data_IF_627072534083
#
_entry.id   IF_627072534083
#
_cell.length_a   1.000
_cell.length_b   1.000
_cell.length_c   1.000
_cell.angle_alpha   90.00
_cell.angle_beta   90.00
_cell.angle_gamma   90.00
#
_symmetry.space_group_name_H-M   'P 1'
#
loop_
_entity.id
_entity.type
_entity.pdbx_description
1 polymer ?
#
# COMPACT_ATOMS: atom_id res chain seq x y z
N UNK A 1 57.93 -12.26 61.68
CA UNK A 1 56.82 -12.76 60.66
C UNK A 1 55.58 -12.40 60.31
N UNK A 2 55.71 -10.78 59.83
CA UNK A 2 54.45 -10.64 60.25
C UNK A 2 53.85 -10.50 58.46
N UNK A 3 53.15 -11.41 58.42
CA UNK A 3 52.47 -10.78 56.88
C UNK A 3 51.25 -9.96 56.59
N UNK A 4 51.65 -8.97 56.17
CA UNK A 4 49.96 -7.78 56.06
C UNK A 4 49.58 -8.48 54.60
N UNK A 5 48.15 -8.61 54.62
CA UNK A 5 47.37 -8.79 53.70
C UNK A 5 46.98 -7.42 53.09
N UNK A 6 47.33 -7.19 51.99
CA UNK A 6 46.66 -6.15 51.70
C UNK A 6 45.33 -6.44 50.37
N UNK A 7 44.62 -5.95 50.77
CA UNK A 7 43.16 -5.68 50.37
C UNK A 7 43.05 -4.91 49.17
N UNK A 8 43.16 -5.33 48.10
CA UNK A 8 42.83 -4.46 46.56
C UNK A 8 41.40 -4.36 46.45
N UNK A 9 40.89 -3.49 46.78
CA UNK A 9 39.30 -2.98 46.48
C UNK A 9 39.39 -2.48 45.64
N UNK A 10 38.88 -3.05 44.30
CA UNK A 10 38.48 -2.65 43.13
C UNK A 10 37.20 -2.30 42.76
N UNK A 11 36.78 -0.51 42.70
CA UNK A 11 36.06 -0.29 42.71
C UNK A 11 35.55 -0.14 40.84
N UNK A 12 34.29 -1.29 40.73
CA UNK A 12 33.62 -1.56 39.67
C UNK A 12 32.58 -0.25 39.35
N UNK A 13 33.51 0.85 38.50
CA UNK A 13 32.19 1.47 38.38
C UNK A 13 31.42 1.58 37.05
N UNK A 14 30.03 1.03 37.78
CA UNK A 14 29.01 1.26 37.10
C UNK A 14 28.46 2.19 35.81
N UNK A 15 29.05 2.49 34.65
CA UNK A 15 28.40 3.57 33.98
C UNK A 15 27.20 3.38 33.88
N UNK A 16 26.06 3.74 34.16
CA UNK A 16 24.51 3.88 33.57
C UNK A 16 24.66 4.78 32.29
N UNK A 17 24.95 3.96 31.48
CA UNK A 17 24.28 4.84 29.91
C UNK A 17 23.20 4.94 30.32
N UNK A 18 22.53 6.35 30.52
CA UNK A 18 21.03 6.07 30.34
C UNK A 18 20.94 6.88 28.84
N UNK A 19 20.25 5.55 28.13
CA UNK A 19 19.74 5.97 26.81
C UNK A 19 18.87 6.36 26.77
N UNK A 20 19.13 8.15 26.86
CA UNK A 20 18.03 8.87 26.02
C UNK A 20 17.38 8.37 24.85
N UNK A 21 16.47 7.36 24.48
CA UNK A 21 16.18 6.78 23.14
C UNK A 21 15.62 8.03 22.84
N UNK A 22 15.90 9.07 21.64
CA UNK A 22 15.30 9.41 20.56
C UNK A 22 14.84 8.54 19.79
N UNK A 23 13.51 8.04 19.67
CA UNK A 23 13.34 6.95 18.37
C UNK A 23 13.94 7.43 17.31
N UNK A 24 15.07 6.80 16.65
CA UNK A 24 15.89 6.53 15.61
C UNK A 24 14.79 6.23 14.50
N UNK A 25 14.49 7.92 13.36
CA UNK A 25 13.69 6.92 12.39
C UNK A 25 13.98 5.92 11.68
N UNK A 26 13.09 4.97 11.26
CA UNK A 26 13.68 4.11 10.56
C UNK A 26 14.13 4.38 8.60
N UNK A 27 15.27 4.14 8.59
CA UNK A 27 15.58 3.77 7.07
C UNK A 27 15.05 3.41 6.15
N UNK A 28 14.34 3.79 5.05
CA UNK A 28 13.71 2.91 3.99
C UNK A 28 14.74 3.14 2.75
N UNK A 29 14.80 2.28 2.36
CA UNK A 29 15.84 2.47 1.10
C UNK A 29 15.58 1.33 -0.11
N UNK A 30 16.06 1.54 -0.98
CA UNK A 30 16.02 0.56 -2.43
C UNK A 30 17.26 -0.26 -2.78
N UNK A 31 17.21 -1.27 -3.03
CA UNK A 31 18.76 -1.83 -3.41
C UNK A 31 18.52 -3.03 -3.96
N UNK A 32 19.06 -2.83 -5.90
CA UNK A 32 18.66 -3.81 -6.59
C UNK A 32 17.31 -3.69 -6.60
N UNK A 33 16.64 -4.49 -6.65
CA UNK A 33 15.09 -5.40 -6.94
C UNK A 33 14.29 -5.28 -5.40
N UNK A 34 14.64 -4.73 -4.32
CA UNK A 34 14.35 -5.04 -3.26
C UNK A 34 13.96 -3.61 -2.38
N UNK A 35 12.89 -3.80 -1.81
CA UNK A 35 12.97 -2.76 -0.37
C UNK A 35 13.38 -3.37 0.57
N UNK A 36 13.86 -2.18 1.45
CA UNK A 36 14.78 -2.26 2.47
C UNK A 36 14.13 -1.45 3.66
N UNK A 37 13.73 -1.96 4.64
CA UNK A 37 13.68 -1.29 6.23
C UNK A 37 14.64 -1.74 6.87
N UNK A 38 15.72 -0.40 7.71
CA UNK A 38 16.44 -0.82 8.20
C UNK A 38 17.80 -2.02 7.93
N UNK A 39 18.31 -1.60 6.28
CA UNK A 39 18.86 -2.45 5.78
C UNK A 39 18.59 -3.98 5.44
N UNK A 40 17.39 -4.23 5.93
CA UNK A 40 16.78 -5.85 5.91
C UNK A 40 15.55 -5.06 4.80
N UNK A 41 15.63 -6.86 4.28
CA UNK A 41 14.44 -6.81 3.20
C UNK A 41 13.40 -7.07 3.58
N UNK A 42 12.29 -6.05 2.99
CA UNK A 42 11.11 -5.71 3.69
C UNK A 42 9.79 -6.51 2.32
N UNK A 43 9.22 -7.69 2.95
CA UNK A 43 8.40 -7.89 1.81
C UNK A 43 6.39 -7.39 2.53
N UNK A 44 6.10 -6.98 1.28
CA UNK A 44 4.77 -6.20 1.56
C UNK A 44 4.11 -7.37 2.11
N UNK A 45 3.32 -7.67 3.14
CA UNK A 45 2.02 -8.23 3.04
C UNK A 45 1.16 -7.53 3.82
N UNK A 46 0.51 -6.63 2.71
CA UNK A 46 -0.02 -5.23 2.57
C UNK A 46 -1.65 -5.61 2.35
N UNK A 47 -2.50 -4.75 2.87
CA UNK A 47 -3.64 -4.43 2.23
C UNK A 47 -4.21 -2.77 2.07
N UNK A 48 -5.16 -3.03 0.96
CA UNK A 48 -5.75 -1.53 0.66
C UNK A 48 -6.44 -0.87 1.99
N UNK A 49 -6.56 0.45 2.45
CA UNK A 49 -7.26 0.31 3.58
C UNK A 49 -7.68 1.84 3.32
N UNK A 50 -9.38 1.87 2.79
CA UNK A 50 -10.27 2.87 3.05
C UNK A 50 -11.54 2.95 3.77
N UNK A 51 -11.37 3.55 4.69
CA UNK A 51 -12.29 3.25 5.96
C UNK A 51 -13.68 4.12 6.02
N UNK A 52 -14.22 3.85 4.65
CA UNK A 52 -15.57 4.74 4.77
C UNK A 52 -16.94 4.18 5.58
N UNK A 53 -16.96 4.64 6.04
CA UNK A 53 -18.48 3.90 7.12
C UNK A 53 -19.38 4.10 6.19
N UNK A 54 -20.52 3.11 6.50
CA UNK A 54 -21.91 3.32 6.07
C UNK A 54 -22.48 4.14 5.95
N UNK A 55 -23.61 4.46 5.01
CA UNK A 55 -23.91 5.49 4.60
C UNK A 55 -23.19 7.08 3.97
N UNK A 56 -21.78 7.08 4.24
CA UNK A 56 -21.11 7.86 3.78
C UNK A 56 -20.56 7.77 1.97
N UNK A 57 -20.41 8.62 1.62
CA UNK A 57 -20.27 8.89 0.32
C UNK A 57 -18.76 8.53 -0.20
N UNK A 58 -17.99 8.75 0.77
CA UNK A 58 -16.82 8.81 0.69
C UNK A 58 -15.71 10.05 1.64
N UNK A 59 -16.35 10.17 2.53
CA UNK A 59 -15.61 10.31 3.68
C UNK A 59 -15.26 9.25 4.31
N UNK A 60 -13.53 9.06 4.69
CA UNK A 60 -13.33 7.90 5.71
C UNK A 60 -13.41 8.61 7.16
N UNK A 61 -13.81 7.61 7.47
CA UNK A 61 -13.41 7.76 9.52
C UNK A 61 -12.76 6.34 9.87
N UNK A 62 -11.86 7.02 10.88
CA UNK A 62 -11.09 6.54 11.57
C UNK A 62 -11.53 5.79 12.92
N UNK A 63 -13.11 5.51 13.28
CA UNK A 63 -13.49 5.54 14.82
C UNK A 63 -13.17 4.28 14.87
N UNK A 64 -13.13 3.37 14.06
CA UNK A 64 -12.98 1.79 14.33
C UNK A 64 -11.51 1.24 14.12
N UNK A 65 -10.60 2.03 13.99
CA UNK A 65 -9.16 2.52 13.56
C UNK A 65 -8.11 0.96 14.59
N UNK A 66 -9.18 1.28 16.10
CA UNK A 66 -8.11 0.05 16.55
C UNK A 66 -8.43 -1.15 16.61
N UNK A 67 -9.99 -1.19 16.10
CA UNK A 67 -10.28 -3.19 16.01
C UNK A 67 -9.80 -3.18 14.45
N UNK A 68 -9.57 -2.35 13.51
CA UNK A 68 -9.05 -2.57 12.01
C UNK A 68 -7.44 -3.32 12.13
N UNK A 69 -6.99 -2.60 13.54
CA UNK A 69 -5.32 -2.40 13.41
C UNK A 69 -5.44 -3.94 14.15
N UNK A 70 -5.93 -4.16 15.26
CA UNK A 70 -6.16 -5.56 15.39
C UNK A 70 -5.96 -6.65 14.63
N UNK A 71 -7.61 -6.37 13.95
CA UNK A 71 -7.20 -7.87 12.76
C UNK A 71 -6.55 -7.95 11.93
N UNK A 72 -5.75 -7.09 11.42
CA UNK A 72 -4.49 -6.76 10.21
C UNK A 72 -3.39 -7.70 10.99
N UNK A 73 -3.23 -7.00 12.08
CA UNK A 73 -1.75 -7.58 12.77
C UNK A 73 -2.26 -8.95 12.97
N UNK A 74 -3.53 -9.59 13.47
CA UNK A 74 -4.01 -11.41 13.47
C UNK A 74 -4.07 -11.58 11.93
N UNK A 75 -3.85 -11.29 11.62
CA UNK A 75 -3.77 -11.49 10.21
C UNK A 75 -2.73 -11.41 9.16
N UNK A 76 -1.32 -10.59 9.82
CA UNK A 76 0.21 -10.99 9.78
C UNK A 76 0.32 -9.71 8.76
N UNK A 77 -0.49 -8.79 8.91
CA UNK A 77 -0.46 -7.36 7.78
C UNK A 77 0.31 -6.81 8.59
N UNK A 78 1.52 -6.34 7.64
CA UNK A 78 2.62 -5.56 8.37
C UNK A 78 2.90 -3.86 7.13
N UNK A 79 1.58 -3.81 6.04
CA UNK A 79 1.49 -2.47 5.62
C UNK A 79 0.18 -2.29 5.03
N UNK A 80 -0.07 -1.30 4.94
CA UNK A 80 -1.60 -0.71 4.89
C UNK A 80 -0.98 0.50 3.70
N UNK A 81 -1.55 0.36 2.98
CA UNK A 81 -1.86 1.37 1.51
C UNK A 81 -3.32 2.49 1.54
N UNK A 82 -2.87 3.41 1.95
CA UNK A 82 -4.24 4.71 1.92
C UNK A 82 -4.20 5.56 0.30
N UNK A 83 -5.31 5.40 -0.29
CA UNK A 83 -5.71 6.08 -1.51
C UNK A 83 -5.49 8.10 -1.73
N UNK A 84 -5.69 8.68 -0.35
CA UNK A 84 -5.44 10.28 -0.13
C UNK A 84 -4.66 10.00 1.67
N UNK A 85 -3.44 11.02 2.18
CA UNK A 85 -3.15 11.25 3.18
C UNK A 85 -3.86 11.60 4.41
N UNK A 86 -3.23 10.75 5.48
CA UNK A 86 -3.63 10.77 6.97
C UNK A 86 -3.14 11.90 7.97
N UNK A 87 -3.55 13.25 7.87
CA UNK A 87 -3.31 14.15 8.22
C UNK A 87 -3.55 14.20 9.97
N UNK A 88 -4.35 13.05 10.28
CA UNK A 88 -4.30 13.27 11.85
C UNK A 88 -2.96 12.48 12.33
N UNK A 89 -1.86 13.07 13.15
CA UNK A 89 -0.76 12.45 14.01
C UNK A 89 -0.99 10.39 14.90
N UNK A 90 -2.69 10.92 15.10
CA UNK A 90 -2.66 10.34 16.26
C UNK A 90 -3.23 8.85 15.56
N UNK A 91 -3.39 8.85 14.52
CA UNK A 91 -3.77 7.91 13.55
C UNK A 91 -2.52 7.29 13.05
N UNK A 92 -1.56 8.09 12.36
CA UNK A 92 -0.51 7.51 12.24
C UNK A 92 0.70 6.59 13.49
N UNK A 93 0.23 7.37 14.85
CA UNK A 93 1.16 6.98 15.59
C UNK A 93 0.18 5.38 15.88
N UNK A 94 -1.34 5.17 16.21
CA UNK A 94 -1.65 4.48 16.08
C UNK A 94 -1.40 2.77 15.24
N UNK A 95 -1.22 2.96 13.80
CA UNK A 95 -0.66 2.89 12.72
C UNK A 95 1.01 2.05 13.14
N UNK A 96 1.38 2.55 13.57
CA UNK A 96 3.27 2.60 14.08
C UNK A 96 3.31 1.83 15.14
N UNK A 97 2.25 2.20 16.23
CA UNK A 97 2.28 1.48 17.17
C UNK A 97 1.44 0.15 17.50
N UNK A 98 0.79 -0.45 16.03
CA UNK A 98 1.26 -1.60 15.61
C UNK A 98 1.57 -2.48 15.01
N UNK A 99 2.95 -1.68 14.95
CA UNK A 99 3.52 -2.44 13.95
C UNK A 99 3.65 -2.68 12.21
N UNK A 100 2.81 -1.73 11.85
CA UNK A 100 1.84 -1.49 11.05
C UNK A 100 2.70 -0.42 9.79
N UNK A 101 3.42 -0.20 8.59
CA UNK A 101 3.52 0.68 7.61
C UNK A 101 2.84 1.19 7.09
N UNK A 102 2.81 2.08 6.27
CA UNK A 102 2.21 2.87 5.22
C UNK A 102 2.65 3.54 4.42
N UNK A 103 2.07 3.28 3.15
CA UNK A 103 1.93 4.11 1.59
C UNK A 103 1.28 4.91 2.02
N UNK A 104 1.32 6.16 1.47
CA UNK A 104 0.43 7.49 1.28
C UNK A 104 0.35 7.89 -0.39
N UNK A 105 -0.86 7.84 -0.34
CA UNK A 105 -0.77 8.01 -1.82
C UNK A 105 -1.38 9.62 -1.91
N UNK A 106 -0.90 10.21 -2.90
CA UNK A 106 -1.08 11.27 -3.53
C UNK A 106 -1.84 11.75 -4.72
N UNK A 107 -3.43 12.39 -4.80
CA UNK A 107 -4.21 12.79 -5.81
C UNK A 107 -3.48 13.70 -6.85
N UNK A 108 -4.67 13.47 -8.24
CA UNK A 108 -4.16 14.77 -8.76
C UNK A 108 -5.64 15.90 -9.00
N UNK A 109 -5.23 16.90 -8.62
CA UNK A 109 -6.50 17.89 -8.46
C UNK A 109 -7.36 17.87 -7.48
N UNK A 110 -7.20 17.20 -6.00
CA UNK A 110 -8.24 17.13 -4.60
C UNK A 110 -8.14 18.13 -4.22
N UNK A 111 -8.77 19.32 -5.04
CA UNK A 111 -9.15 20.72 -4.32
C UNK A 111 -8.15 21.49 -3.43
N UNK A 112 -6.94 21.24 -3.98
CA UNK A 112 -5.50 21.62 -3.52
C UNK A 112 -5.32 21.34 -2.14
N UNK A 113 -5.85 20.20 -1.74
CA UNK A 113 -5.38 19.51 -0.47
C UNK A 113 -4.19 18.32 -0.34
N UNK A 114 -3.04 18.68 -0.22
CA UNK A 114 -2.07 17.41 -0.45
C UNK A 114 -1.90 16.86 -2.05
N UNK A 115 -2.58 17.78 -3.07
CA UNK A 115 -2.22 16.99 -3.99
C UNK A 115 -0.98 17.75 -5.09
N UNK A 116 -1.24 16.90 -5.74
CA UNK A 116 0.41 16.81 -7.39
C UNK A 116 0.17 18.20 -7.73
N UNK A 117 -1.16 18.71 -8.10
CA UNK A 117 -1.38 19.92 -9.24
C UNK A 117 -0.98 21.30 -8.57
N UNK A 118 -1.34 21.16 -7.25
CA UNK A 118 -1.10 22.57 -6.43
C UNK A 118 -0.13 22.41 -5.89
N UNK A 119 1.02 21.10 -5.68
CA UNK A 119 2.14 20.94 -5.13
C UNK A 119 2.23 20.94 -4.04
N UNK A 120 1.06 20.99 -3.13
CA UNK A 120 0.51 20.94 -1.42
C UNK A 120 0.59 20.12 -0.95
N UNK A 121 1.29 18.53 -1.98
CA UNK A 121 1.97 17.08 -1.17
C UNK A 121 2.90 17.18 -0.60
N UNK A 122 3.60 18.71 -1.14
CA UNK A 122 4.86 18.93 -0.38
C UNK A 122 4.78 19.25 1.09
N UNK A 123 3.71 19.78 1.30
CA UNK A 123 3.96 20.28 2.67
C UNK A 123 3.48 19.01 3.72
N UNK A 124 2.26 18.49 3.16
CA UNK A 124 2.68 16.46 3.67
C UNK A 124 3.67 15.89 3.88
N UNK A 125 4.74 15.79 3.18
CA UNK A 125 5.94 15.25 2.94
C UNK A 125 6.38 15.85 4.36
N UNK A 126 7.08 16.79 4.07
CA UNK A 126 7.27 17.90 5.39
C UNK A 126 7.32 17.26 6.63
N UNK A 127 6.42 17.66 6.97
CA UNK A 127 5.78 17.16 8.07
C UNK A 127 5.43 15.96 8.50
N UNK A 128 5.51 14.93 7.41
CA UNK A 128 5.42 14.03 7.89
C UNK A 128 7.05 12.68 7.64
N UNK A 129 7.94 13.51 6.98
CA UNK A 129 9.12 12.53 6.98
C UNK A 129 9.49 12.19 7.68
N UNK A 130 9.74 12.24 8.91
CA UNK A 130 10.29 11.82 10.01
C UNK A 130 9.63 10.73 10.80
N UNK A 131 8.34 10.44 10.46
CA UNK A 131 7.15 9.54 11.29
C UNK A 131 7.78 8.27 11.13
N UNK A 132 7.88 7.30 11.67
CA UNK A 132 8.17 6.02 11.36
C UNK A 132 7.18 4.95 10.98
N UNK A 133 5.81 5.28 10.86
CA UNK A 133 4.86 4.57 10.30
C UNK A 133 4.62 4.36 8.42
N UNK A 134 5.43 5.52 8.07
CA UNK A 134 6.05 6.21 6.66
C UNK A 134 6.49 4.78 6.02
N UNK A 135 6.35 4.30 5.03
CA UNK A 135 6.70 3.28 3.79
C UNK A 135 7.19 3.83 2.59
N UNK A 136 6.54 4.61 1.67
CA UNK A 136 6.71 5.33 0.54
C UNK A 136 5.58 6.34 0.44
N UNK A 137 6.14 6.88 -0.22
CA UNK A 137 5.03 8.04 -1.13
C UNK A 137 4.44 7.40 -2.63
N UNK A 138 3.48 7.55 -2.31
CA UNK A 138 2.59 7.23 -4.02
C UNK A 138 1.98 8.12 -4.20
N UNK A 139 2.48 8.31 -6.14
CA UNK A 139 2.33 9.13 -6.26
C UNK A 139 0.77 8.63 -7.74
N UNK A 140 -0.44 9.34 -7.54
CA UNK A 140 -1.14 8.64 -8.32
C UNK A 140 -2.10 7.07 -8.22
N UNK A 141 -2.91 7.10 -8.76
CA UNK A 141 -3.69 5.90 -8.86
C UNK A 141 -4.31 5.40 -10.27
N UNK A 142 -3.54 3.87 -11.24
CA UNK A 142 -4.52 4.21 -12.52
C UNK A 142 -4.31 5.42 -13.29
N UNK A 143 -3.46 6.16 -13.26
CA UNK A 143 -3.79 7.55 -13.87
C UNK A 143 -3.69 7.23 -15.18
N UNK A 144 -2.82 6.39 -15.33
CA UNK A 144 -2.55 5.74 -16.76
C UNK A 144 -4.03 5.45 -17.88
N UNK A 145 -5.03 4.75 -17.47
CA UNK A 145 -6.42 4.07 -18.27
C UNK A 145 -6.81 5.97 -18.14
N UNK A 146 -6.30 7.05 -17.77
CA UNK A 146 -7.64 8.17 -17.87
C UNK A 146 -6.62 9.43 -18.91
N UNK A 147 -6.17 9.44 -19.74
CA UNK A 147 -5.44 10.22 -20.69
C UNK A 147 -6.28 11.60 -21.08
N UNK A 148 -7.54 11.17 -20.85
CA UNK A 148 -8.45 12.79 -20.50
C UNK A 148 -8.37 13.71 -19.67
N UNK A 149 -7.94 13.31 -18.45
CA UNK A 149 -7.81 14.13 -17.29
C UNK A 149 -6.38 14.77 -17.38
N UNK A 150 -5.31 14.44 -18.18
CA UNK A 150 -4.21 14.97 -18.94
C UNK A 150 -4.10 16.04 -20.25
N UNK A 151 -5.42 16.12 -20.27
CA UNK A 151 -5.66 17.26 -21.75
C UNK A 151 -5.48 16.58 -22.80
N UNK A 152 -5.68 14.89 -22.73
CA UNK A 152 -5.79 13.66 -23.76
C UNK A 152 -4.43 12.89 -24.24
N UNK A 153 -3.12 13.58 -23.35
CA UNK A 153 -1.76 13.26 -23.86
C UNK A 153 -1.27 12.70 -22.15
N UNK A 154 -1.43 11.20 -22.28
CA UNK A 154 -0.83 10.87 -21.03
C UNK A 154 0.69 11.11 -20.68
N UNK A 155 1.30 11.53 -21.47
CA UNK A 155 2.86 12.18 -21.65
C UNK A 155 3.08 13.29 -20.31
N UNK A 156 1.43 14.14 -19.87
CA UNK A 156 1.10 15.16 -19.45
C UNK A 156 1.41 14.42 -17.86
N UNK A 157 0.80 13.64 -17.85
CA UNK A 157 0.80 12.51 -16.24
C UNK A 157 1.98 11.94 -15.74
N UNK A 158 2.74 11.50 -16.63
CA UNK A 158 4.02 11.09 -16.61
C UNK A 158 5.30 12.05 -16.23
N UNK A 159 5.10 13.35 -16.92
CA UNK A 159 6.00 14.59 -16.91
C UNK A 159 5.69 14.75 -15.29
N UNK A 160 4.46 14.78 -14.87
CA UNK A 160 4.46 15.67 -13.90
C UNK A 160 4.64 14.63 -12.58
N UNK A 161 4.22 13.33 -12.81
CA UNK A 161 4.41 12.38 -11.71
C UNK A 161 6.14 12.27 -11.69
N UNK A 162 7.01 12.33 -12.59
CA UNK A 162 8.23 12.23 -12.13
C UNK A 162 8.88 13.36 -11.87
N UNK A 163 8.08 14.94 -11.92
CA UNK A 163 8.58 15.90 -11.22
C UNK A 163 8.58 15.77 -10.01
N UNK A 164 6.80 15.58 -9.43
CA UNK A 164 6.64 15.57 -7.89
C UNK A 164 7.33 14.26 -7.41
N UNK A 165 7.59 13.40 -7.90
CA UNK A 165 8.74 12.16 -7.36
C UNK A 165 10.10 12.94 -7.32
N UNK A 166 11.00 13.88 -7.95
CA UNK A 166 12.08 14.45 -7.87
C UNK A 166 12.21 15.61 -6.24
N UNK A 167 10.88 16.30 -6.39
CA UNK A 167 10.38 17.15 -5.54
C UNK A 167 10.39 16.52 -4.21
N UNK A 168 9.74 15.10 -4.06
CA UNK A 168 9.95 14.24 -3.35
C UNK A 168 11.87 13.84 -2.14
N UNK A 169 12.17 13.92 -3.64
CA UNK A 169 13.84 13.18 -3.16
C UNK A 169 14.53 14.49 -2.51
N UNK A 170 14.11 15.87 -3.22
CA UNK A 170 14.77 17.09 -2.70
C UNK A 170 14.55 17.56 -1.03
N UNK A 171 13.32 16.83 -0.48
CA UNK A 171 12.81 16.83 0.46
C UNK A 171 13.33 15.94 1.80
N UNK A 172 12.73 14.76 1.17
CA UNK A 172 13.07 13.15 1.64
C UNK A 172 13.96 11.97 1.48
N UNK A 173 15.35 12.35 1.94
CA UNK A 173 15.83 11.18 1.12
C UNK A 173 15.78 9.89 1.78
N UNK A 174 14.61 9.95 2.23
CA UNK A 174 15.11 8.32 3.63
C UNK A 174 13.90 7.70 2.86
N UNK A 175 12.41 8.35 2.29
CA UNK A 175 11.48 7.20 1.83
C UNK A 175 11.32 7.19 0.19
N UNK A 176 10.83 6.09 -0.34
CA UNK A 176 11.04 5.72 -1.76
C UNK A 176 9.47 6.54 -2.02
N UNK A 177 10.00 6.83 -3.33
CA UNK A 177 8.62 7.50 -4.32
C UNK A 177 8.33 6.03 -5.18
N UNK A 178 6.55 5.81 -5.20
CA UNK A 178 6.19 4.76 -6.07
C UNK A 178 4.89 5.57 -6.75
N UNK A 179 4.69 4.86 -7.40
CA UNK A 179 2.95 5.05 -8.10
C UNK A 179 2.55 3.48 -8.49
N UNK A 180 0.78 3.71 -8.17
CA UNK A 180 -0.20 2.89 -8.67
C UNK A 180 -0.58 2.79 -10.37
N UNK A 181 0.57 2.18 -11.12
CA UNK A 181 0.18 2.10 -12.25
C UNK A 181 -0.65 0.99 -12.90
N UNK A 182 -1.71 1.16 -13.35
CA UNK A 182 -2.68 -0.03 -13.83
C UNK A 182 -2.05 -0.84 -15.04
N UNK A 183 -1.82 -2.09 -14.37
CA UNK A 183 -0.71 -3.09 -14.77
C UNK A 183 0.59 -3.12 -15.54
N UNK A 184 1.32 -3.82 -16.03
CA UNK A 184 2.56 -3.47 -16.60
C UNK A 184 2.65 -2.20 -17.30
N UNK A 185 3.80 -1.21 -16.46
CA UNK A 185 4.29 0.06 -17.34
C UNK A 185 4.69 -0.02 -18.67
N UNK A 186 4.08 0.71 -19.77
CA UNK A 186 4.77 0.97 -20.81
C UNK A 186 6.34 1.46 -21.11
N UNK A 187 6.79 1.08 -22.27
CA UNK A 187 8.09 1.73 -22.43
C UNK A 187 8.03 3.69 -22.58
N UNK A 188 7.16 4.06 -22.43
CA UNK A 188 6.49 5.46 -22.52
C UNK A 188 6.64 6.04 -20.63
N UNK A 189 6.02 5.03 -19.87
CA UNK A 189 5.68 5.50 -18.72
C UNK A 189 7.41 5.19 -18.31
N UNK A 190 8.05 3.77 -18.28
CA UNK A 190 9.31 3.75 -17.67
C UNK A 190 10.52 4.31 -18.29
N UNK A 191 10.25 5.24 -19.34
CA UNK A 191 11.29 6.54 -19.80
C UNK A 191 11.03 7.42 -19.40
N UNK A 192 9.90 7.92 -18.91
CA UNK A 192 9.51 9.40 -17.94
C UNK A 192 9.58 9.27 -16.62
N UNK A 193 9.14 7.88 -15.99
CA UNK A 193 9.39 7.78 -14.65
C UNK A 193 10.55 7.32 -13.70
N UNK A 194 11.21 8.52 -14.46
CA UNK A 194 12.95 7.73 -13.76
C UNK A 194 13.02 8.40 -12.62
N UNK A 195 12.57 9.32 -11.65
CA UNK A 195 12.24 9.51 -10.77
C UNK A 195 11.46 8.22 -9.53
N UNK A 196 10.54 7.31 -10.28
CA UNK A 196 9.94 6.65 -9.76
C UNK A 196 10.79 5.59 -8.94
N UNK A 197 10.98 5.33 -7.68
CA UNK A 197 11.77 4.21 -6.66
C UNK A 197 11.54 2.85 -7.03
N UNK A 198 10.08 2.75 -6.76
CA UNK A 198 9.60 1.70 -7.02
C UNK A 198 8.15 1.86 -7.33
N UNK A 199 8.21 0.71 -8.23
CA UNK A 199 6.82 0.42 -9.37
C UNK A 199 5.53 -0.43 -8.90
N UNK A 200 4.78 0.34 -8.50
CA UNK A 200 3.35 -0.28 -7.90
C UNK A 200 2.94 -0.13 -9.08
N UNK A 201 1.97 -1.87 -9.05
CA UNK A 201 0.82 -1.97 -10.15
C UNK A 201 -0.03 -2.64 -9.59
N UNK A 202 -1.28 -2.09 -9.72
CA UNK A 202 -2.82 -2.73 -10.20
C UNK A 202 -2.73 -3.85 -10.96
N UNK A 203 -3.00 -4.88 -10.21
CA UNK A 203 -2.78 -6.27 -11.47
C UNK A 203 -3.90 -7.30 -11.12
N UNK A 204 -5.15 -6.98 -12.18
CA UNK A 204 -5.92 -8.18 -12.11
C UNK A 204 -6.22 -9.04 -13.12
N UNK A 205 -5.13 -9.88 -12.81
CA UNK A 205 -5.07 -11.37 -13.62
C UNK A 205 -5.46 -12.31 -12.95
N UNK A 206 -6.83 -12.10 -12.69
CA UNK A 206 -7.64 -13.22 -11.93
C UNK A 206 -6.76 -13.84 -10.81
N UNK A 207 -6.64 -15.24 -10.73
CA UNK A 207 -5.61 -15.86 -9.58
C UNK A 207 -4.53 -16.28 -10.26
N UNK A 208 -4.08 -15.51 -11.05
CA UNK A 208 -2.55 -15.82 -11.70
C UNK A 208 -1.82 -14.47 -11.68
N UNK A 209 -1.85 -13.14 -11.18
CA UNK A 209 -0.96 -11.98 -10.95
C UNK A 209 0.39 -12.19 -11.71
N UNK A 210 1.63 -13.83 -11.00
CA UNK A 210 2.62 -13.85 -11.34
C UNK A 210 3.04 -13.34 -12.57
N UNK A 211 2.66 -13.76 -13.53
CA UNK A 211 2.96 -13.73 -14.78
C UNK A 211 3.33 -11.94 -15.43
N UNK A 212 2.81 -11.22 -14.28
CA UNK A 212 4.02 -10.06 -14.41
C UNK A 212 5.62 -10.22 -14.19
N UNK A 213 5.69 -10.80 -12.88
CA UNK A 213 6.98 -10.38 -12.87
C UNK A 213 7.99 -10.74 -14.09
N UNK A 214 7.60 -11.76 -14.79
CA UNK A 214 8.21 -12.32 -15.71
C UNK A 214 8.86 -11.37 -16.94
N UNK A 215 7.53 -10.27 -16.77
CA UNK A 215 7.30 -9.52 -17.74
C UNK A 215 8.17 -7.95 -17.08
N UNK A 216 8.11 -7.83 -16.17
CA UNK A 216 8.73 -6.70 -15.22
C UNK A 216 10.59 -7.07 -15.17
N UNK A 217 10.71 -8.28 -15.31
CA UNK A 217 11.92 -8.36 -15.60
C UNK A 217 12.88 -8.12 -16.64
N UNK A 218 11.93 -8.13 -18.16
CA UNK A 218 12.60 -8.12 -19.50
C UNK A 218 12.62 -6.63 -19.70
N UNK A 219 12.14 -5.69 -18.74
CA UNK A 219 11.86 -4.02 -19.10
C UNK A 219 12.06 -3.34 -18.46
N UNK A 220 11.99 -3.63 -16.59
CA UNK A 220 13.20 -2.41 -15.68
C UNK A 220 13.83 -3.92 -14.66
N UNK A 221 14.62 -3.08 -14.14
CA UNK A 221 15.71 -3.55 -13.07
C UNK A 221 15.28 -3.00 -11.52
N UNK A 222 14.09 -1.87 -11.58
CA UNK A 222 13.98 -1.54 -10.35
C UNK A 222 12.72 -2.49 -9.61
N UNK A 223 12.97 -1.96 -8.39
CA UNK A 223 11.77 -2.66 -7.63
C UNK A 223 10.31 -2.34 -7.99
N UNK A 224 9.73 -4.01 -7.48
CA UNK A 224 8.27 -3.41 -7.51
C UNK A 224 7.28 -4.01 -6.55
N UNK A 225 5.99 -3.87 -6.61
CA UNK A 225 4.88 -4.58 -5.69
C UNK A 225 3.92 -4.61 -6.24
N UNK A 226 2.84 -5.64 -6.06
CA UNK A 226 1.40 -5.19 -6.77
C UNK A 226 0.67 -4.19 -5.67
N UNK A 227 0.71 -2.78 -5.82
CA UNK A 227 -0.05 -1.86 -5.17
C UNK A 227 -2.08 -2.39 -5.23
N UNK A 228 -2.30 -3.14 -6.26
CA UNK A 228 -3.47 -3.77 -5.96
C UNK A 228 -3.69 -5.49 -6.94
N UNK A 229 -4.25 -6.42 -5.50
CA UNK A 229 -4.18 -7.39 -6.63
C UNK A 229 -5.54 -8.17 -5.21
N UNK A 230 -6.81 -9.09 -6.03
CA UNK A 230 -7.26 -8.92 -5.45
C UNK A 230 -8.81 -9.91 -6.09
N UNK A 231 -9.50 -10.24 -5.26
CA UNK A 231 -11.03 -11.03 -5.52
C UNK A 231 -12.16 -10.89 -4.75
N UNK A 232 -13.26 -10.50 -5.60
CA UNK A 232 -14.76 -9.70 -4.21
C UNK A 232 -14.89 -11.16 -3.83
N UNK A 233 -16.41 -11.06 -3.03
CA UNK A 233 -16.74 -12.12 -2.53
C UNK A 233 -18.31 -12.52 -3.65
N UNK A 234 -18.36 -11.62 -4.24
CA UNK A 234 -19.92 -11.80 -4.98
C UNK A 234 -20.32 -12.60 -6.36
N UNK A 235 -20.28 -13.62 -6.08
CA UNK A 235 -20.76 -14.49 -7.80
C UNK A 235 -22.24 -13.78 -8.13
N UNK A 236 -21.78 -13.35 -9.53
CA UNK A 236 -22.99 -13.43 -10.94
C UNK A 236 -23.76 -14.12 -10.81
N UNK A 237 -22.99 -15.40 -10.82
CA UNK A 237 -23.44 -16.75 -11.50
C UNK A 237 -22.99 -17.75 -10.64
N UNK A 238 -23.91 -18.83 -10.50
CA UNK A 238 -23.21 -20.63 -10.32
C UNK A 238 -21.91 -20.65 -11.29
N UNK A 239 -20.82 -21.09 -10.37
CA UNK A 239 -20.23 -21.32 -11.09
C UNK A 239 -18.56 -21.58 -10.86
N UNK A 240 -17.90 -22.62 -11.40
CA UNK A 240 -17.01 -23.44 -10.66
C UNK A 240 -16.85 -24.00 -9.23
N UNK A 241 -18.16 -24.47 -8.97
CA UNK A 241 -18.67 -25.02 -7.30
C UNK A 241 -19.14 -24.23 -6.36
N UNK A 242 -19.05 -22.49 -6.71
CA UNK A 242 -19.73 -21.77 -6.07
C UNK A 242 -21.30 -21.26 -6.45
N UNK A 243 -22.13 -21.05 -5.58
CA UNK A 243 -22.85 -20.73 -5.76
C UNK A 243 -23.57 -19.26 -5.74
N UNK A 244 -24.28 -18.63 -6.29
CA UNK A 244 -24.42 -17.35 -6.91
C UNK A 244 -25.05 -16.56 -5.36
N UNK A 245 -24.21 -15.62 -5.52
CA UNK A 245 -24.83 -14.51 -4.25
C UNK A 245 -23.17 -14.41 -3.64
N UNK A 246 -23.24 -13.65 -2.56
CA UNK A 246 -22.53 -13.53 -1.39
C UNK A 246 -21.42 -15.22 -1.05
N UNK A 247 -20.29 -15.12 -1.47
CA UNK A 247 -19.39 -16.39 -1.20
C UNK A 247 -17.98 -16.27 -1.00
N UNK A 248 -17.63 -16.06 0.57
CA UNK A 248 -16.83 -15.73 1.45
C UNK A 248 -15.85 -16.78 0.59
N UNK A 249 -15.98 -17.91 0.46
CA UNK A 249 -15.17 -19.25 -0.09
C UNK A 249 -14.31 -18.79 -1.34
N UNK A 250 -15.44 -18.54 -2.24
CA UNK A 250 -14.66 -17.68 -3.45
C UNK A 250 -13.56 -16.95 -2.95
N UNK A 251 -14.05 -16.06 -2.71
CA UNK A 251 -13.03 -15.11 -2.71
C UNK A 251 -11.63 -15.59 -1.70
N UNK A 252 -12.07 -16.05 -0.83
CA UNK A 252 -10.69 -17.12 0.14
C UNK A 252 -9.92 -18.12 -0.49
N UNK A 253 -10.83 -18.51 -1.48
CA UNK A 253 -9.78 -19.54 -2.54
C UNK A 253 -9.13 -18.89 -3.60
N UNK A 254 -9.71 -17.23 -3.98
CA UNK A 254 -9.00 -16.97 -4.64
C UNK A 254 -7.98 -15.90 -4.32
N UNK A 255 -8.10 -15.33 -3.33
CA UNK A 255 -7.10 -14.74 -2.79
C UNK A 255 -5.70 -15.42 -2.13
N UNK A 256 -5.76 -16.82 -1.65
CA UNK A 256 -5.19 -17.59 -1.39
C UNK A 256 -4.34 -17.88 -2.54
N UNK A 257 -4.66 -18.30 -3.98
CA UNK A 257 -4.08 -18.28 -5.00
C UNK A 257 -3.41 -16.93 -5.61
N UNK A 258 -3.95 -16.32 -5.51
CA UNK A 258 -2.96 -14.96 -5.52
C UNK A 258 -1.70 -14.32 -5.14
N UNK A 259 -2.03 -14.46 -3.61
CA UNK A 259 -0.73 -14.68 -2.37
C UNK A 259 0.06 -15.81 -2.78
N UNK A 260 -0.41 -16.85 -2.50
CA UNK A 260 0.73 -17.71 -2.97
C UNK A 260 1.78 -17.93 -4.32
N UNK A 261 0.93 -17.20 -5.58
CA UNK A 261 1.61 -16.57 -6.58
C UNK A 261 2.58 -15.40 -6.29
N UNK A 262 2.19 -14.62 -5.67
CA UNK A 262 2.73 -13.12 -5.45
C UNK A 262 3.86 -13.62 -3.99
N UNK A 263 3.99 -14.60 -3.32
CA UNK A 263 4.81 -15.15 -2.36
C UNK A 263 5.91 -15.71 -2.81
N UNK A 264 6.06 -16.31 -4.04
CA UNK A 264 6.82 -17.48 -4.79
C UNK A 264 7.51 -16.55 -5.48
N UNK A 265 7.43 -14.76 -5.99
CA UNK A 265 7.83 -14.39 -6.81
C UNK A 265 8.59 -13.03 -5.92
N UNK A 266 8.93 -13.39 -4.88
CA UNK A 266 9.77 -12.61 -4.03
C UNK A 266 11.48 -11.82 -4.16
N UNK A 267 11.30 -12.98 -5.22
CA UNK A 267 12.72 -12.45 -5.37
C UNK A 267 12.90 -11.39 -6.90
N UNK A 268 12.24 -11.27 -7.50
CA UNK A 268 11.69 -10.03 -8.44
C UNK A 268 10.45 -8.72 -7.80
N UNK A 269 9.33 -9.05 -6.98
CA UNK A 269 8.98 -8.43 -6.29
C UNK A 269 8.61 -8.48 -4.83
N UNK A 270 8.11 -6.97 -4.39
CA UNK A 270 8.15 -6.68 -3.19
C UNK A 270 7.14 -7.31 -2.30
N UNK A 271 6.22 -7.61 -3.15
CA UNK A 271 5.07 -8.79 -2.02
C UNK A 271 3.86 -7.57 -2.80
N UNK A 272 2.94 -7.10 -2.15
CA UNK A 272 1.23 -6.82 -2.33
C UNK A 272 1.01 -5.86 -1.54
N UNK A 273 -0.25 -5.06 -1.84
CA UNK A 273 -1.35 -4.58 -1.07
C UNK A 273 -2.44 -4.83 -1.98
N UNK A 274 -3.27 -6.18 -0.29
CA UNK A 274 -4.08 -6.84 -1.19
C UNK A 274 -5.92 -6.07 -1.44
N UNK A 275 -6.16 -5.94 -2.60
CA UNK A 275 -7.61 -5.07 -2.57
C UNK A 275 -8.55 -5.75 -1.96
N UNK A 276 -9.56 -5.67 -1.17
CA UNK A 276 -9.52 -4.38 0.14
C UNK A 276 -9.24 -4.99 1.76
N UNK A 277 -9.21 -3.89 2.41
CA UNK A 277 -9.81 -4.71 3.73
C UNK A 277 -11.14 -4.39 4.40
N UNK A 278 -11.91 -3.28 3.68
CA UNK A 278 -13.73 -3.23 4.24
C UNK A 278 -14.14 -3.32 2.74
N UNK A 279 -15.59 -3.83 2.29
CA UNK A 279 -16.49 -3.61 1.55
C UNK A 279 -16.25 -2.40 1.60
N UNK A 280 -16.85 -1.56 -0.08
CA UNK A 280 -16.76 -0.42 -0.44
C UNK A 280 -18.21 -0.22 -0.65
N UNK A 281 -19.26 -0.12 -0.16
CA UNK A 281 -20.44 0.44 -0.24
C UNK A 281 -20.65 1.44 -0.67
N UNK A 282 -19.58 2.56 -0.62
CA UNK A 282 -19.78 3.87 -1.52
C UNK A 282 -19.76 3.70 -2.39
N UNK A 283 -18.94 2.92 -3.63
CA UNK A 283 -18.52 3.17 -4.89
C UNK A 283 -19.59 2.45 -5.90
N UNK A 284 -20.47 2.21 -5.46
CA UNK A 284 -21.71 1.81 -6.25
C UNK A 284 -23.07 2.23 -5.47
N UNK A 285 -24.14 2.30 -6.17
CA UNK A 285 -25.78 3.25 -5.75
C UNK A 285 -25.96 3.67 -4.53
N UNK A 286 -26.44 3.48 -3.56
CA UNK A 286 -27.08 3.34 -2.36
C UNK A 286 -25.91 3.30 -1.26
N UNK A 287 -25.09 4.05 -0.71
CA UNK A 287 -23.85 4.08 0.37
C UNK A 287 -24.67 3.16 1.47
N UNK A 288 -25.68 3.46 2.45
CA UNK A 288 -26.16 2.54 3.43
C UNK A 288 -26.77 1.21 3.03
N UNK A 289 -26.61 0.63 1.95
CA UNK A 289 -27.08 -0.81 1.43
C UNK A 289 -25.55 -1.15 0.16
N UNK A 290 -25.22 -2.54 0.38
CA UNK A 290 -24.79 -3.08 -0.52
C UNK A 290 -25.33 -3.65 -1.94
N UNK A 291 -24.80 -2.94 -2.80
CA UNK A 291 -25.25 -2.66 -4.26
C UNK A 291 -24.99 -3.84 -5.49
N UNK A 292 -25.50 -5.58 -5.48
CA UNK A 292 -25.35 -6.35 -6.22
C UNK A 292 -25.07 -6.18 -7.37
N UNK A 293 -25.59 -5.04 -8.03
CA UNK A 293 -25.69 -4.49 -9.40
C UNK A 293 -24.26 -3.97 -9.66
N UNK A 294 -23.45 -3.34 -8.78
CA UNK A 294 -22.06 -2.56 -8.94
C UNK A 294 -21.00 -3.47 -9.65
N UNK A 295 -20.15 -2.60 -10.99
CA UNK A 295 -19.35 -3.70 -11.62
C UNK A 295 -18.34 -3.27 -11.63
N UNK A 296 -16.82 -3.60 -11.42
CA UNK A 296 -15.84 -3.21 -11.23
C UNK A 296 -15.85 -2.94 -13.05
N UNK A 297 -15.08 -1.96 -13.53
CA UNK A 297 -14.81 -1.59 -14.91
C UNK A 297 -13.37 -1.46 -14.95
N UNK A 298 -12.70 -2.41 -16.08
CA UNK A 298 -11.67 -2.78 -16.39
C UNK A 298 -10.94 -4.08 -15.76
N UNK A 299 -11.93 -4.01 -14.80
CA UNK A 299 -11.40 -5.56 -13.63
C UNK A 299 -11.27 -6.67 -14.46
N UNK A 300 -10.89 -7.55 -15.26
CA UNK A 300 -10.72 -8.87 -15.62
C UNK A 300 -9.92 -10.21 -14.93
N UNK A 301 -11.06 -11.21 -14.80
CA UNK A 301 -10.76 -12.62 -14.21
C UNK A 301 -10.85 -12.62 -13.09
N UNK A 302 -11.40 -11.49 -12.32
CA UNK A 302 -12.34 -11.75 -11.04
C UNK A 302 -13.77 -11.51 -10.76
N UNK A 303 -14.55 -12.52 -9.79
CA UNK A 303 -14.31 -13.66 -9.58
C UNK A 303 -14.25 -14.81 -10.80
N UNK A 304 -14.40 -16.11 -9.85
CA UNK A 304 -14.59 -17.21 -10.59
C UNK A 304 -15.31 -16.95 -11.92
N UNK A 305 -16.76 -16.45 -11.42
CA UNK A 305 -17.61 -16.24 -12.97
C UNK A 305 -17.21 -15.02 -13.78
N UNK A 306 -16.21 -14.20 -13.38
CA UNK A 306 -15.76 -13.32 -14.57
C UNK A 306 -16.61 -11.75 -14.52
N UNK A 307 -17.05 -11.38 -13.20
CA UNK A 307 -18.18 -10.32 -13.09
C UNK A 307 -17.92 -9.51 -11.72
N UNK A 308 -16.61 -9.07 -11.69
CA UNK A 308 -15.86 -8.16 -10.29
C UNK A 308 -17.50 -7.44 -10.00
N UNK A 309 -17.66 -7.21 -8.78
CA UNK A 309 -18.84 -6.50 -7.88
C UNK A 309 -17.66 -5.69 -7.09
N UNK A 310 -17.93 -4.07 -7.39
CA UNK A 310 -17.46 -3.26 -6.76
C UNK A 310 -17.49 -3.11 -5.19
N UNK A 311 -18.34 -3.43 -4.87
CA UNK A 311 -18.65 -3.38 -3.16
C UNK A 311 -18.25 -4.50 -1.98
N UNK A 312 -18.01 -5.70 -2.77
CA UNK A 312 -17.57 -6.72 -2.04
C UNK A 312 -16.68 -7.19 -2.08
N UNK A 313 -15.23 -6.31 -1.81
CA UNK A 313 -14.17 -6.74 -2.26
C UNK A 313 -13.25 -6.66 -0.55
N UNK A 314 -13.83 -6.10 -0.27
CA UNK A 314 -13.67 -6.22 1.49
C UNK A 314 -13.16 -8.13 2.29
N UNK A 315 -11.98 -8.24 2.74
CA UNK A 315 -11.66 -9.43 3.85
C UNK A 315 -12.69 -9.39 4.70
N UNK A 316 -13.26 -7.96 5.54
CA UNK A 316 -13.89 -8.10 6.48
C UNK A 316 -14.81 -7.11 5.65
N UNK A 317 -16.01 -7.83 6.30
CA UNK A 317 -17.71 -6.88 5.98
C UNK A 317 -17.15 -5.49 6.31
N UNK A 318 -18.60 -4.26 6.18
CA UNK A 318 -18.68 -2.86 6.62
C UNK A 318 -18.69 -2.53 8.45
N UNK A 319 -19.20 -3.77 9.05
CA UNK A 319 -19.46 -3.74 10.38
C UNK A 319 -18.26 -4.33 10.67
N UNK A 320 -17.13 -5.07 10.22
CA UNK A 320 -16.06 -5.92 10.68
C UNK A 320 -16.37 -7.44 10.96
#
# INVERSE_FOLDING_TARGET
>A
MNRKILYIVAFLSMSLMSCNGESQVDEVSVSERQLLVNEKPYIIKGICYHPVPKGSENYRDFDNLTQDLELMTEAGINTIRVYEPIDDLQVLNQIHDAGIKVIIGFGYDQDGIYDIVSGTFINYVKKYKDHNAILMWELGNEYNYHPEWFKGDIKNWYAEMNAAAGLIHEIDSNHPTTTAHGDLPDALALKMGTNIDVWGMNVYRWDNPGTIYKEWEKVSNKPMYLSEAGADSYMKITKAGYQQGENQQAQADANTKILDDVFVNTNIGSGVTLFSFLDGWWKAGNPSIQDTGGSAPNSTGVPYDGAPNEEYWGIVDIDR
#
